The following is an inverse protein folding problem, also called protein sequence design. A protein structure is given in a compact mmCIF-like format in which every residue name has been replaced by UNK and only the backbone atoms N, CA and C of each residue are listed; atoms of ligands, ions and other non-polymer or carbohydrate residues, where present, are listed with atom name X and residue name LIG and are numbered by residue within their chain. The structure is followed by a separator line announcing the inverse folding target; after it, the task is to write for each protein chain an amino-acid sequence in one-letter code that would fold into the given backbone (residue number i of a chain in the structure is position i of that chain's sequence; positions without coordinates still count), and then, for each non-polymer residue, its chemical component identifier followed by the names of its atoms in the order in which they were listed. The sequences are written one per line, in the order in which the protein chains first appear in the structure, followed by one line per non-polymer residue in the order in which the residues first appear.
data_IF_683706737898
#
_entry.id   IF_683706737898
#
_cell.length_a   1.000
_cell.length_b   1.000
_cell.length_c   1.000
_cell.angle_alpha   90.00
_cell.angle_beta   90.00
_cell.angle_gamma   90.00
#
_symmetry.space_group_name_H-M   'P 1'
#
loop_
_entity.id
_entity.type
_entity.pdbx_description
1 polymer ?
#
# COMPACT_ATOMS: atom_id res chain seq x y z
N UNK A 1 3.14 -34.24 -23.20
CA UNK A 1 3.73 -33.30 -22.75
C UNK A 1 2.72 -32.11 -22.98
N UNK A 2 2.34 -31.10 -21.93
CA UNK A 2 1.27 -29.97 -22.16
C UNK A 2 2.15 -29.33 -22.40
N UNK A 3 2.03 -28.55 -24.04
CA UNK A 3 2.40 -27.30 -24.42
C UNK A 3 2.06 -25.77 -22.81
N UNK A 4 3.87 -25.12 -22.94
CA UNK A 4 3.93 -24.02 -21.99
C UNK A 4 2.63 -22.89 -22.86
N UNK A 5 1.65 -22.75 -22.26
CA UNK A 5 1.02 -21.37 -22.56
C UNK A 5 1.97 -20.35 -23.07
N UNK A 6 2.06 -20.07 -24.07
CA UNK A 6 2.92 -18.80 -24.64
C UNK A 6 2.65 -17.20 -23.91
N UNK A 7 3.05 -17.02 -22.62
CA UNK A 7 3.00 -15.49 -22.47
C UNK A 7 2.68 -14.10 -23.41
N UNK A 8 1.53 -14.80 -23.89
CA UNK A 8 0.62 -13.93 -25.17
C UNK A 8 0.33 -12.83 -24.59
N UNK A 9 1.22 -11.40 -24.51
CA UNK A 9 0.71 -10.09 -24.07
C UNK A 9 2.22 -9.52 -23.36
N UNK A 10 2.75 -10.26 -22.55
CA UNK A 10 4.35 -9.80 -21.78
C UNK A 10 5.14 -9.24 -22.41
N UNK A 11 5.77 -7.68 -22.11
CA UNK A 11 6.61 -6.83 -22.68
C UNK A 11 8.35 -7.12 -22.61
N UNK A 12 8.92 -7.77 -23.74
CA UNK A 12 10.52 -8.69 -23.66
C UNK A 12 11.37 -7.13 -23.23
N UNK A 13 12.55 -7.40 -22.47
CA UNK A 13 13.58 -6.85 -21.94
C UNK A 13 13.92 -6.12 -23.42
N UNK A 14 14.52 -5.01 -23.82
CA UNK A 14 14.92 -3.61 -24.65
C UNK A 14 14.01 -3.33 -25.88
N UNK A 15 12.64 -3.88 -26.34
CA UNK A 15 11.20 -3.92 -26.47
C UNK A 15 10.77 -2.36 -26.22
N UNK A 16 10.64 -1.61 -27.38
CA UNK A 16 9.86 -0.11 -27.34
C UNK A 16 8.34 -0.37 -27.03
N UNK A 17 8.21 0.88 -26.54
CA UNK A 17 6.34 1.00 -26.29
C UNK A 17 6.65 2.43 -26.67
N UNK A 18 6.02 3.14 -27.28
CA UNK A 18 6.06 4.90 -27.11
C UNK A 18 7.63 5.26 -27.60
N UNK A 19 7.77 6.41 -26.87
CA UNK A 19 9.08 6.47 -25.95
C UNK A 19 9.63 5.97 -24.92
N UNK A 20 9.41 4.86 -24.73
CA UNK A 20 9.68 3.57 -23.25
C UNK A 20 10.46 2.71 -24.15
N UNK A 21 11.68 2.44 -23.53
CA UNK A 21 12.37 1.26 -23.68
C UNK A 21 12.42 0.32 -22.81
N UNK A 22 11.57 -0.47 -22.39
CA UNK A 22 11.46 -1.59 -21.15
C UNK A 22 12.84 -2.08 -20.96
N UNK A 23 12.81 -2.25 -19.73
CA UNK A 23 14.33 -3.05 -18.80
C UNK A 23 14.10 -4.21 -18.30
N UNK A 24 13.01 -4.20 -17.21
CA UNK A 24 12.47 -5.52 -17.21
C UNK A 24 11.24 -5.44 -16.38
N UNK A 25 10.79 -6.51 -16.27
CA UNK A 25 9.18 -6.21 -15.45
C UNK A 25 9.56 -6.81 -13.68
N UNK A 26 9.10 -5.62 -13.12
CA UNK A 26 9.33 -5.70 -11.61
C UNK A 26 8.67 -6.23 -10.65
N UNK A 27 6.88 -6.53 -10.92
CA UNK A 27 5.88 -6.79 -10.69
C UNK A 27 4.91 -7.32 -11.21
N UNK A 28 4.24 -8.35 -11.19
CA UNK A 28 2.97 -9.30 -11.85
C UNK A 28 1.80 -9.46 -10.70
N UNK A 29 0.98 -8.35 -10.70
CA UNK A 29 -0.29 -8.37 -9.99
C UNK A 29 -1.19 -9.35 -10.66
N UNK A 30 -2.83 -9.33 -10.19
CA UNK A 30 -3.81 -10.09 -10.82
C UNK A 30 -4.25 -9.36 -11.60
N UNK A 31 -4.01 -7.93 -11.94
CA UNK A 31 -4.70 -7.50 -13.05
C UNK A 31 -3.59 -6.54 -14.09
N UNK A 32 -2.14 -6.20 -13.95
CA UNK A 32 -1.43 -5.63 -14.21
C UNK A 32 -0.23 -6.13 -13.88
N UNK A 33 0.73 -6.09 -15.09
CA UNK A 33 2.10 -6.03 -15.18
C UNK A 33 2.57 -4.80 -14.69
N UNK A 34 3.84 -4.32 -13.96
CA UNK A 34 4.64 -3.65 -14.03
C UNK A 34 5.80 -3.39 -14.21
N UNK A 35 6.11 -3.02 -15.15
CA UNK A 35 7.64 -3.18 -15.95
C UNK A 35 8.50 -1.47 -15.22
N UNK A 36 9.83 -1.77 -14.98
CA UNK A 36 11.05 -0.87 -15.12
C UNK A 36 11.31 -0.27 -16.57
N UNK A 37 11.11 0.72 -17.08
CA UNK A 37 11.54 1.26 -18.70
C UNK A 37 12.40 2.64 -18.76
N UNK A 38 13.35 2.95 -19.24
CA UNK A 38 13.61 4.18 -19.58
C UNK A 38 12.87 5.17 -20.51
N UNK A 39 12.56 6.48 -19.94
CA UNK A 39 11.62 7.11 -20.77
C UNK A 39 12.64 7.78 -21.71
N UNK A 40 12.76 7.40 -23.01
CA UNK A 40 13.89 7.90 -23.84
C UNK A 40 14.21 9.30 -24.46
N UNK A 41 13.00 10.20 -24.13
CA UNK A 41 12.87 11.96 -24.61
C UNK A 41 13.50 12.01 -22.87
N UNK A 42 12.85 11.73 -21.86
CA UNK A 42 13.16 12.20 -20.40
C UNK A 42 14.81 11.69 -19.94
N UNK A 43 14.95 10.38 -20.27
CA UNK A 43 16.40 10.26 -19.98
C UNK A 43 16.00 9.50 -18.62
N UNK A 44 15.03 9.44 -18.03
CA UNK A 44 14.81 9.02 -16.46
C UNK A 44 14.38 7.38 -16.46
N UNK A 45 14.50 6.78 -15.36
CA UNK A 45 13.66 5.64 -15.31
C UNK A 45 12.31 5.66 -14.82
N UNK A 46 11.20 4.89 -15.13
CA UNK A 46 9.87 5.10 -14.69
C UNK A 46 9.12 3.43 -14.47
N UNK A 47 8.16 3.48 -13.75
CA UNK A 47 7.54 2.18 -13.45
C UNK A 47 6.10 2.52 -14.24
N UNK A 48 5.94 1.56 -15.13
CA UNK A 48 4.89 1.12 -16.04
C UNK A 48 4.12 0.52 -15.96
N UNK A 49 2.74 0.79 -15.38
CA UNK A 49 1.91 0.11 -14.98
C UNK A 49 0.78 -0.79 -16.04
N UNK A 50 0.49 -1.51 -16.75
CA UNK A 50 -0.29 -2.45 -17.86
C UNK A 50 -1.11 -3.14 -17.16
N UNK A 51 -2.38 -3.30 -18.02
CA UNK A 51 -3.76 -4.58 -17.99
C UNK A 51 -2.99 -5.71 -18.51
N UNK A 52 -3.33 -6.21 -17.93
CA UNK A 52 -3.37 -8.20 -18.70
C UNK A 52 -4.04 -8.16 -19.87
N UNK A 53 -3.57 -8.28 -21.13
CA UNK A 53 -3.81 -8.05 -22.29
C UNK A 53 -4.97 -9.13 -22.99
N UNK A 54 -5.13 -10.57 -21.88
CA UNK A 54 -5.59 -11.35 -22.18
C UNK A 54 -7.31 -11.30 -21.49
N UNK A 55 -7.44 -9.88 -20.36
CA UNK A 55 -8.23 -10.14 -19.76
C UNK A 55 -8.80 -8.38 -20.20
N UNK A 56 -8.82 -8.06 -20.81
CA UNK A 56 -9.14 -6.26 -21.15
C UNK A 56 -10.44 -6.21 -21.31
N UNK A 57 -11.24 -5.78 -20.66
CA UNK A 57 -12.89 -5.63 -20.99
C UNK A 57 -12.57 -4.11 -21.15
N UNK A 58 -14.06 -3.01 -21.77
CA UNK A 58 -14.12 -2.00 -21.59
C UNK A 58 -14.17 -1.34 -20.20
N UNK A 59 -14.89 -2.46 -19.21
CA UNK A 59 -14.97 -2.04 -18.06
C UNK A 59 -13.97 -2.12 -17.15
N UNK A 60 -12.91 -3.04 -17.26
CA UNK A 60 -11.43 -3.01 -16.96
C UNK A 60 -10.32 -1.75 -17.52
N UNK A 61 -10.77 -1.68 -18.75
CA UNK A 61 -10.15 -0.46 -18.83
C UNK A 61 -10.57 1.46 -18.33
N UNK A 62 -11.69 1.18 -18.43
CA UNK A 62 -12.92 2.04 -17.39
C UNK A 62 -12.21 2.67 -15.85
N UNK A 63 -12.05 1.16 -15.48
CA UNK A 63 -11.46 1.21 -14.19
C UNK A 63 -10.05 1.57 -14.30
N UNK A 64 -9.14 1.69 -15.00
CA UNK A 64 -7.62 2.24 -15.33
C UNK A 64 -7.87 3.43 -15.33
N UNK A 65 -8.48 4.17 -15.96
CA UNK A 65 -8.98 5.36 -16.49
C UNK A 65 -9.56 6.70 -15.65
N UNK A 66 -10.30 5.55 -14.60
CA UNK A 66 -10.77 6.63 -13.54
C UNK A 66 -9.84 6.26 -12.20
N UNK A 67 -8.68 5.66 -12.23
CA UNK A 67 -7.88 5.15 -11.38
C UNK A 67 -6.60 6.75 -11.54
N UNK A 68 -6.63 6.93 -12.90
CA UNK A 68 -5.67 7.40 -13.36
C UNK A 68 -6.09 9.06 -13.50
N UNK A 69 -7.40 9.29 -13.41
CA UNK A 69 -8.22 10.57 -13.32
C UNK A 69 -7.91 10.72 -12.08
N UNK A 70 -7.94 10.04 -11.46
CA UNK A 70 -8.32 10.13 -9.63
C UNK A 70 -7.34 10.94 -9.05
N UNK A 71 -5.88 9.63 -9.30
CA UNK A 71 -4.46 9.94 -9.05
C UNK A 71 -4.00 11.40 -9.48
N UNK A 72 -4.29 11.62 -10.76
CA UNK A 72 -3.63 12.94 -11.54
C UNK A 72 -4.49 14.42 -10.45
N UNK A 73 -5.18 13.76 -9.76
CA UNK A 73 -6.15 14.88 -8.72
C UNK A 73 -5.36 15.11 -7.48
N UNK A 74 -4.43 14.41 -7.22
CA UNK A 74 -3.58 13.81 -5.75
C UNK A 74 -2.56 15.11 -5.45
N UNK A 75 -2.03 16.19 -5.11
CA UNK A 75 -0.54 16.50 -4.95
C UNK A 75 -0.79 16.14 -3.40
N UNK A 76 0.31 15.42 -3.14
CA UNK A 76 0.95 15.28 -2.03
C UNK A 76 1.97 14.57 -2.05
N UNK A 77 3.14 14.68 -1.12
CA UNK A 77 4.37 14.01 -0.83
C UNK A 77 4.28 12.76 -0.65
N UNK A 78 3.42 12.15 0.11
CA UNK A 78 3.35 10.94 0.28
C UNK A 78 2.23 9.84 -0.66
N UNK A 79 2.31 10.43 -1.60
CA UNK A 79 1.36 10.03 -2.94
C UNK A 79 2.30 9.99 -4.04
N UNK A 80 2.16 8.69 -4.93
CA UNK A 80 2.75 8.58 -5.48
C UNK A 80 2.35 9.23 -7.03
N UNK A 81 2.81 10.26 -7.64
CA UNK A 81 2.44 11.30 -8.86
C UNK A 81 1.94 10.63 -9.91
N UNK A 82 1.17 10.39 -10.40
CA UNK A 82 0.69 9.74 -11.87
C UNK A 82 1.91 10.58 -12.80
N UNK A 83 2.76 10.11 -13.91
CA UNK A 83 3.57 11.37 -14.66
C UNK A 83 2.97 11.04 -15.85
N UNK A 84 2.25 10.06 -16.46
CA UNK A 84 1.50 9.99 -17.55
C UNK A 84 0.64 8.76 -17.53
N UNK A 85 -1.01 8.63 -18.28
CA UNK A 85 -1.54 7.70 -18.42
C UNK A 85 -2.14 8.26 -20.04
N UNK A 86 -1.62 7.09 -21.02
CA UNK A 86 -2.10 6.87 -22.62
C UNK A 86 -2.12 5.65 -23.15
N UNK A 87 -3.02 5.51 -24.46
CA UNK A 87 -2.91 4.18 -25.13
C UNK A 87 -1.73 4.52 -25.42
N UNK A 88 -0.41 3.17 -25.85
CA UNK A 88 0.32 3.05 -26.91
C UNK A 88 0.59 2.02 -27.18
N UNK A 89 0.06 1.85 -28.60
CA UNK A 89 0.18 0.10 -29.60
C UNK A 89 -0.88 -0.16 -28.93
N UNK A 90 -2.30 0.24 -28.68
CA UNK A 90 -3.11 -0.05 -28.58
C UNK A 90 -3.66 -1.08 -26.74
N UNK A 91 -2.12 -0.53 -26.25
CA UNK A 91 -2.35 -0.63 -24.61
C UNK A 91 -2.33 0.33 -23.94
N UNK A 92 -3.08 0.35 -22.78
CA UNK A 92 -3.50 1.34 -21.57
C UNK A 92 -1.98 1.36 -20.56
N UNK A 93 -1.58 2.66 -20.94
CA UNK A 93 -0.05 2.49 -20.16
C UNK A 93 -0.16 3.33 -18.88
N UNK A 94 -0.04 3.17 -17.72
CA UNK A 94 0.36 4.56 -16.40
C UNK A 94 2.17 4.41 -16.29
N UNK A 95 2.29 5.43 -16.41
CA UNK A 95 3.57 5.56 -16.17
C UNK A 95 3.65 6.69 -14.49
N UNK A 96 4.40 6.43 -14.01
CA UNK A 96 5.26 6.89 -12.67
C UNK A 96 6.25 7.05 -12.16
N UNK A 97 7.14 7.63 -11.14
CA UNK A 97 8.28 7.63 -11.12
C UNK A 97 8.78 5.86 -10.60
N UNK A 98 9.77 5.82 -10.65
CA UNK A 98 9.89 4.80 -10.35
C UNK A 98 10.80 4.27 -8.84
N UNK A 99 9.99 3.62 -7.90
CA UNK A 99 10.90 3.71 -6.75
C UNK A 99 11.88 2.51 -6.48
N UNK A 100 12.68 3.08 -5.45
CA UNK A 100 13.69 1.52 -4.48
C UNK A 100 13.01 0.32 -4.30
N UNK A 101 12.04 0.25 -3.72
CA UNK A 101 11.80 -0.67 -3.33
C UNK A 101 10.19 -0.64 -2.68
N UNK A 102 9.44 -1.63 -1.93
CA UNK A 102 8.15 -1.56 -1.55
C UNK A 102 8.72 -1.59 0.17
N UNK A 103 7.03 -1.26 0.60
CA UNK A 103 7.84 -0.84 2.58
C UNK A 103 7.75 -2.61 2.35
N UNK A 104 6.73 -3.84 1.95
CA UNK A 104 6.86 -4.82 1.64
C UNK A 104 8.86 -5.46 2.40
N UNK A 105 9.25 -5.04 0.87
CA UNK A 105 10.36 -5.66 0.73
C UNK A 105 10.83 -4.60 2.00
N UNK A 106 10.84 -3.88 2.76
CA UNK A 106 11.88 -3.30 3.81
C UNK A 106 11.33 -3.82 5.18
N UNK A 107 9.93 -4.41 5.26
CA UNK A 107 9.67 -5.32 6.56
C UNK A 107 10.36 -6.58 6.62
N UNK A 108 11.23 -6.62 5.33
CA UNK A 108 11.98 -8.31 5.37
C UNK A 108 13.18 -8.29 6.16
N UNK A 109 13.69 -6.64 6.69
CA UNK A 109 14.57 -6.32 7.86
C UNK A 109 13.97 -5.83 9.02
N UNK A 110 14.54 -5.58 9.97
CA UNK A 110 14.19 -4.97 10.83
C UNK A 110 14.30 -3.21 10.75
N UNK A 111 13.38 -2.72 11.40
CA UNK A 111 13.38 -1.03 11.27
C UNK A 111 13.85 -0.47 12.70
N UNK A 112 14.74 0.38 12.65
CA UNK A 112 14.85 1.11 14.30
C UNK A 112 13.13 1.72 14.34
N UNK A 113 13.17 2.24 15.67
CA UNK A 113 11.85 2.74 16.04
C UNK A 113 11.68 3.85 15.73
N UNK A 114 12.58 4.88 15.40
CA UNK A 114 12.29 6.10 15.03
C UNK A 114 11.85 5.75 13.62
N UNK A 115 12.69 5.43 12.58
CA UNK A 115 11.99 4.62 11.35
C UNK A 115 10.72 4.41 10.94
N UNK A 116 10.67 3.37 12.19
CA UNK A 116 9.12 3.00 12.00
C UNK A 116 8.16 4.18 12.22
N UNK A 117 8.20 5.34 13.35
CA UNK A 117 7.63 6.45 13.54
C UNK A 117 7.55 6.99 12.48
N UNK A 118 8.67 7.29 12.18
CA UNK A 118 8.45 8.33 10.43
C UNK A 118 7.66 7.54 9.24
N UNK A 119 7.84 6.44 9.17
CA UNK A 119 7.13 5.52 8.03
C UNK A 119 5.67 5.17 8.52
N UNK A 120 5.21 5.59 9.75
CA UNK A 120 3.79 5.50 10.39
C UNK A 120 3.42 6.93 9.77
N UNK A 121 4.20 8.07 10.14
CA UNK A 121 3.59 9.15 10.13
C UNK A 121 3.10 9.37 8.95
N UNK A 122 4.01 8.87 7.59
CA UNK A 122 4.21 9.49 6.05
C UNK A 122 2.46 8.34 5.69
N UNK A 123 2.68 7.13 6.27
CA UNK A 123 1.45 6.55 5.29
C UNK A 123 0.26 7.24 5.96
N UNK A 124 -0.08 7.29 7.45
CA UNK A 124 -1.54 8.08 7.72
C UNK A 124 -1.76 8.98 7.17
N UNK A 125 -0.70 10.05 6.74
CA UNK A 125 -0.80 11.18 6.07
C UNK A 125 -1.36 11.02 5.02
N UNK A 126 -0.14 10.27 3.64
CA UNK A 126 -1.39 10.02 2.76
C UNK A 126 -2.60 9.63 2.95
N UNK A 127 -3.04 8.67 3.44
CA UNK A 127 -4.08 8.31 3.58
C UNK A 127 -5.09 9.94 4.06
N UNK A 128 -4.73 9.89 5.03
CA UNK A 128 -5.38 11.17 5.51
C UNK A 128 -5.95 12.30 4.52
N UNK A 129 -4.82 12.02 3.76
CA UNK A 129 -5.50 13.54 2.63
C UNK A 129 -6.18 12.62 1.54
N UNK A 130 -5.83 11.98 1.22
CA UNK A 130 -6.97 10.58 0.34
C UNK A 130 -8.51 10.85 1.00
N UNK A 131 -8.81 10.35 2.13
CA UNK A 131 -10.06 10.77 3.02
C UNK A 131 -10.74 12.28 3.15
N UNK A 132 -9.46 13.78 2.84
CA UNK A 132 -10.31 15.10 2.55
C UNK A 132 -10.60 14.99 1.38
N UNK A 133 -10.12 14.37 1.03
CA UNK A 133 -10.63 14.44 -0.72
C UNK A 133 -11.72 13.16 -0.72
N UNK A 134 -12.45 12.60 -0.29
CA UNK A 134 -13.39 12.07 -0.26
C UNK A 134 -13.18 10.59 -1.10
N UNK A 135 -11.86 10.08 -1.13
CA UNK A 135 -11.69 8.74 -1.86
C UNK A 135 -10.87 7.87 -0.50
N UNK A 136 -11.59 6.64 -0.69
CA UNK A 136 -11.37 5.50 0.35
C UNK A 136 -10.36 4.49 -0.67
N UNK A 137 -9.57 3.94 0.01
CA UNK A 137 -8.26 3.24 -1.03
C UNK A 137 -8.90 2.06 -1.46
N UNK A 138 -9.20 1.30 0.05
CA UNK A 138 -9.55 0.22 0.04
C UNK A 138 -8.29 -1.28 -0.53
N UNK A 139 -7.29 -0.91 -0.66
CA UNK A 139 -6.80 -2.05 -0.51
C UNK A 139 -4.81 -1.02 0.07
N UNK A 140 -5.30 -0.92 0.84
CA UNK A 140 -4.11 -0.40 2.09
C UNK A 140 -3.03 -1.67 2.13
N UNK A 141 -1.68 -1.68 1.84
CA UNK A 141 -1.20 -2.67 2.33
C UNK A 141 0.24 -2.24 2.05
N UNK A 142 1.84 -3.12 2.59
CA UNK A 142 2.68 -3.04 2.34
C UNK A 142 3.36 -3.05 0.92
N UNK A 143 2.75 -3.99 0.21
CA UNK A 143 3.38 -3.60 -1.01
C UNK A 143 2.47 -2.36 -2.41
N UNK A 144 1.92 -1.69 -1.68
CA UNK A 144 1.32 -0.21 -2.31
C UNK A 144 1.49 0.64 -1.91
N UNK A 145 3.22 0.76 -0.47
CA UNK A 145 4.08 1.68 -0.12
C UNK A 145 5.32 1.78 -0.72
N UNK A 146 5.50 2.67 -1.45
CA UNK A 146 6.69 2.70 -2.25
C UNK A 146 7.82 3.59 -1.51
N UNK A 147 8.98 2.86 -1.18
CA UNK A 147 9.96 4.03 -0.65
C UNK A 147 10.74 4.42 -1.85
N UNK A 148 11.32 5.89 -1.69
CA UNK A 148 12.08 6.29 -2.55
C UNK A 148 13.87 6.77 -1.88
N UNK A 149 14.40 6.51 -2.96
CA UNK A 149 16.05 6.73 -2.46
C UNK A 149 16.38 7.90 -0.76
N UNK A 150 15.33 8.99 -0.97
CA UNK A 150 15.19 10.25 0.07
C UNK A 150 14.56 9.91 1.21
N UNK A 151 14.02 8.29 0.89
CA UNK A 151 13.46 7.98 2.50
C UNK A 151 12.17 8.26 2.56
N UNK A 152 11.75 8.79 1.61
CA UNK A 152 10.12 9.25 1.55
C UNK A 152 9.10 8.03 1.51
N UNK A 153 7.86 7.62 2.10
CA UNK A 153 7.50 6.82 1.61
C UNK A 153 5.94 7.60 0.25
N UNK A 154 6.13 6.64 -0.39
CA UNK A 154 4.34 7.07 -1.04
C UNK A 154 3.51 5.86 -1.38
N UNK A 155 2.10 6.57 -0.91
CA UNK A 155 1.10 5.30 -1.04
C UNK A 155 0.98 5.37 -2.98
N UNK A 156 0.84 4.22 -3.38
CA UNK A 156 0.58 3.98 -4.55
C UNK A 156 -1.29 2.82 -4.95
N UNK A 157 -1.51 2.53 -6.02
CA UNK A 157 -2.93 1.88 -6.20
C UNK A 157 -4.22 2.28 -5.98
N UNK A 158 -4.74 3.88 -5.73
CA UNK A 158 -5.67 4.33 -5.87
C UNK A 158 -6.69 3.19 -6.59
N UNK A 159 -7.37 2.99 -5.99
CA UNK A 159 -9.38 2.48 -6.63
C UNK A 159 -9.00 2.04 -7.54
N UNK A 160 -8.50 1.22 -7.68
CA UNK A 160 -8.99 -0.73 -8.46
C UNK A 160 -9.72 -1.54 -7.78
N UNK A 161 -9.73 -1.26 -6.52
CA UNK A 161 -10.29 -2.49 -5.95
C UNK A 161 -11.89 -2.36 -5.86
N UNK A 162 -12.25 -0.73 -5.69
CA UNK A 162 -13.54 -0.50 -5.37
C UNK A 162 -14.37 -1.05 -6.83
N UNK A 163 -14.11 -1.41 -7.65
CA UNK A 163 -15.14 -1.85 -9.21
C UNK A 163 -14.83 -3.25 -8.79
N UNK A 164 -13.35 -3.60 -9.03
CA UNK A 164 -12.99 -5.38 -9.09
C UNK A 164 -13.92 -6.03 -7.58
N UNK A 165 -13.90 -5.43 -6.57
CA UNK A 165 -14.20 -6.02 -5.41
C UNK A 165 -15.74 -7.10 -5.06
N UNK A 166 -16.48 -6.74 -5.95
CA UNK A 166 -18.20 -7.35 -6.21
C UNK A 166 -17.82 -9.10 -6.77
N UNK A 167 -16.56 -8.70 -7.79
CA UNK A 167 -16.41 -10.27 -8.48
C UNK A 167 -14.78 -10.52 -7.40
N UNK A 168 -14.01 -9.67 -6.80
CA UNK A 168 -13.03 -10.32 -6.52
C UNK A 168 -13.07 -11.09 -5.13
N UNK A 169 -13.86 -10.53 -4.14
CA UNK A 169 -14.10 -11.10 -2.96
C UNK A 169 -14.55 -12.43 -3.15
N UNK A 170 -15.02 -12.93 -4.31
CA UNK A 170 -15.51 -14.47 -4.26
C UNK A 170 -14.60 -14.91 -4.92
N UNK A 171 -13.56 -14.29 -5.66
CA UNK A 171 -12.32 -15.28 -6.24
C UNK A 171 -11.00 -15.62 -5.72
N UNK A 172 -11.40 -14.48 -4.44
CA UNK A 172 -9.66 -14.53 -3.33
C UNK A 172 -10.04 -15.18 -2.61
N UNK A 173 -11.32 -15.55 -1.77
CA UNK A 173 -11.39 -16.31 -1.05
C UNK A 173 -11.60 -17.48 -1.10
N UNK A 174 -11.52 -17.71 -2.48
CA UNK A 174 -11.57 -19.22 -2.73
C UNK A 174 -10.23 -19.77 -3.30
N UNK A 175 -9.24 -18.97 -4.00
CA UNK A 175 -7.75 -18.93 -4.48
C UNK A 175 -6.44 -18.76 -3.36
N UNK A 176 -7.46 -18.64 -1.88
CA UNK A 176 -5.93 -18.42 -0.72
C UNK A 176 -4.43 -17.51 -1.23
N UNK A 177 -5.30 -16.67 -1.88
CA UNK A 177 -3.62 -15.36 -2.62
C UNK A 177 -3.56 -14.22 -1.25
N UNK A 178 -2.37 -13.75 -1.29
CA UNK A 178 -1.63 -13.55 0.03
C UNK A 178 -1.97 -11.77 0.46
N UNK A 179 -3.43 -11.26 -0.04
CA UNK A 179 -3.65 -9.83 -0.24
C UNK A 179 -4.75 -10.00 1.01
N UNK A 180 -5.27 -11.06 1.42
CA UNK A 180 -6.22 -11.27 2.95
C UNK A 180 -5.91 -10.84 4.39
N UNK A 181 -4.56 -10.60 4.06
CA UNK A 181 -4.34 -10.29 5.56
C UNK A 181 -4.43 -9.13 6.29
N UNK A 182 -4.39 -7.91 4.94
CA UNK A 182 -4.27 -6.74 5.62
C UNK A 182 -6.03 -5.95 5.03
N UNK A 183 -6.92 -7.18 4.96
CA UNK A 183 -8.15 -6.31 4.68
C UNK A 183 -9.07 -6.82 5.86
N UNK A 184 -9.90 -5.39 5.68
CA UNK A 184 -11.04 -4.96 7.00
C UNK A 184 -11.65 -6.17 7.15
N UNK A 185 -12.20 -6.55 7.97
CA UNK A 185 -13.04 -7.41 8.13
C UNK A 185 -15.12 -7.27 7.61
N UNK A 186 -15.27 -6.07 7.92
CA UNK A 186 -15.97 -5.22 6.36
C UNK A 186 -15.84 -4.80 5.27
N UNK A 187 -15.06 -5.06 5.08
CA UNK A 187 -14.49 -4.99 3.42
C UNK A 187 -14.85 -6.72 2.99
N UNK A 188 -13.68 -7.26 3.32
CA UNK A 188 -14.44 -8.78 3.20
C UNK A 188 -15.85 -9.35 2.89
N UNK A 189 -16.69 -8.55 3.72
CA UNK A 189 -18.04 -8.31 3.51
C UNK A 189 -18.84 -7.56 2.70
N UNK A 190 -17.81 -6.94 1.95
CA UNK A 190 -18.55 -5.70 0.84
C UNK A 190 -18.66 -4.93 0.84
N UNK A 191 -18.76 -4.40 2.40
CA UNK A 191 -19.02 -2.98 2.42
C UNK A 191 -17.87 -2.53 3.49
N UNK A 192 -16.84 -1.62 2.55
CA UNK A 192 -15.47 -0.94 2.55
C UNK A 192 -15.79 0.61 2.85
N UNK A 193 -15.49 1.40 3.76
CA UNK A 193 -15.58 2.63 4.73
C UNK A 193 -14.16 2.93 4.35
N UNK A 194 -14.51 4.52 5.39
CA UNK A 194 -12.67 4.83 5.47
C UNK A 194 -12.45 4.19 6.90
N UNK A 195 -13.26 3.83 7.77
CA UNK A 195 -12.45 3.04 8.79
C UNK A 195 -12.32 1.11 8.67
N UNK A 196 -12.52 1.29 7.59
CA UNK A 196 -11.54 0.42 6.50
C UNK A 196 -10.08 0.42 6.53
N UNK A 197 -9.75 1.56 5.91
CA UNK A 197 -8.91 2.09 5.62
C UNK A 197 -7.62 2.12 7.10
N UNK A 198 -8.35 2.73 8.03
CA UNK A 198 -7.99 2.66 9.22
C UNK A 198 -7.57 1.27 10.12
N UNK A 199 -8.19 0.39 9.60
CA UNK A 199 -7.80 -0.91 10.43
C UNK A 199 -6.57 -1.18 9.82
N UNK A 200 -6.61 -1.23 8.16
CA UNK A 200 -5.56 -1.78 7.49
C UNK A 200 -4.22 -0.92 7.91
N UNK A 201 -4.42 0.44 7.94
CA UNK A 201 -3.18 1.14 8.60
C UNK A 201 -2.62 0.40 10.28
N UNK A 202 -3.73 0.51 11.37
CA UNK A 202 -3.85 -0.57 12.14
C UNK A 202 -2.57 -1.86 12.47
N UNK A 203 -2.61 -2.42 11.02
CA UNK A 203 -2.17 -3.62 11.09
C UNK A 203 -0.69 -3.39 10.31
N UNK A 204 -0.70 -2.71 9.73
CA UNK A 204 0.25 -2.34 9.09
C UNK A 204 1.49 -1.26 10.12
N UNK A 205 0.59 -0.59 11.33
CA UNK A 205 1.31 -0.34 12.49
C UNK A 205 2.20 -1.29 13.24
N UNK A 206 1.08 -2.16 13.60
CA UNK A 206 1.72 -3.29 14.40
C UNK A 206 2.68 -4.41 13.94
N UNK A 207 2.41 -4.20 12.32
CA UNK A 207 3.81 -5.24 11.80
C UNK A 207 4.99 -4.36 11.64
N UNK A 208 4.82 -3.14 11.33
CA UNK A 208 5.82 -2.36 11.49
C UNK A 208 6.70 -2.27 12.81
N UNK A 209 6.34 -2.29 13.77
CA UNK A 209 6.62 -1.97 15.54
C UNK A 209 7.37 -3.61 15.87
N UNK A 210 6.20 -4.45 15.16
CA UNK A 210 6.75 -6.09 16.03
C UNK A 210 7.46 -6.51 15.24
N UNK A 211 7.32 -6.78 13.58
CA UNK A 211 7.80 -7.80 12.78
C UNK A 211 6.36 -8.81 12.76
N UNK A 212 5.32 -8.75 13.25
CA UNK A 212 4.21 -9.82 13.32
C UNK A 212 3.39 -9.10 13.04
N UNK A 213 2.02 -9.63 11.79
CA UNK A 213 1.15 -9.30 11.50
C UNK A 213 0.39 -10.02 12.23
N UNK A 214 -1.37 -9.45 12.84
CA UNK A 214 -2.29 -9.67 13.41
C UNK A 214 -2.93 -10.37 12.39
N UNK A 215 -3.37 -11.11 12.80
CA UNK A 215 -4.57 -12.46 11.96
C UNK A 215 -5.76 -13.21 12.92
N UNK A 216 -6.47 -12.96 11.54
CA UNK A 216 -7.90 -13.58 11.78
C UNK A 216 -7.74 -14.62 13.36
N UNK A 217 -8.68 -14.70 14.13
CA UNK A 217 -9.49 -13.36 14.53
C UNK A 217 -9.38 -11.84 14.77
N UNK A 218 -8.47 -11.68 15.62
CA UNK A 218 -7.62 -10.40 15.47
C UNK A 218 -8.05 -10.52 16.75
N UNK A 219 -7.96 -11.26 17.69
CA UNK A 219 -7.65 -11.14 19.84
C UNK A 219 -6.46 -10.58 20.29
N UNK A 220 -7.33 -9.32 21.03
CA UNK A 220 -6.15 -9.03 21.46
C UNK A 220 -5.90 -9.31 22.63
N UNK A 221 -4.17 -9.61 23.32
CA UNK A 221 -3.18 -9.20 22.67
C UNK A 221 -2.21 -9.94 21.67
N UNK A 222 -2.08 -9.94 20.13
CA UNK A 222 -2.05 -10.33 18.89
C UNK A 222 -0.57 -11.24 19.50
N UNK A 223 -0.23 -11.92 18.44
CA UNK A 223 1.20 -12.23 18.56
C UNK A 223 2.53 -11.37 18.50
N UNK A 224 3.32 -11.34 19.13
CA UNK A 224 4.56 -10.20 19.15
C UNK A 224 4.42 -8.67 20.11
N UNK A 225 2.85 -9.25 20.85
CA UNK A 225 2.65 -7.53 21.69
C UNK A 225 3.41 -7.33 22.52
N UNK A 226 4.50 -8.71 22.96
CA UNK A 226 5.64 -8.18 24.35
C UNK A 226 6.47 -7.27 23.48
N UNK A 227 6.86 -7.32 22.41
CA UNK A 227 7.43 -6.88 21.73
C UNK A 227 6.90 -5.44 21.66
N UNK A 228 5.77 -5.35 21.38
CA UNK A 228 5.45 -3.67 21.24
C UNK A 228 5.29 -3.13 22.29
N UNK A 229 5.15 -3.83 23.51
CA UNK A 229 4.89 -3.28 24.89
C UNK A 229 6.14 -2.73 25.57
N UNK A 230 7.53 -3.81 24.79
CA UNK A 230 9.35 -3.11 25.47
C UNK A 230 9.18 -1.81 24.97
N UNK A 231 8.68 -1.78 23.26
CA UNK A 231 9.17 -0.62 22.94
C UNK A 231 8.33 0.47 22.53
N UNK A 232 7.45 0.59 22.60
CA UNK A 232 6.34 1.44 22.35
C UNK A 232 5.32 2.19 23.99
N UNK A 233 5.33 3.40 23.49
CA UNK A 233 4.23 4.35 24.87
C UNK A 233 2.84 3.72 25.02
N UNK A 234 3.01 3.37 25.85
CA UNK A 234 1.17 2.62 26.33
C UNK A 234 0.08 3.63 25.69
N UNK A 235 0.31 4.73 25.18
CA UNK A 235 -0.59 5.69 24.46
C UNK A 235 -0.60 5.14 22.75
N UNK A 236 0.55 4.65 22.26
CA UNK A 236 1.23 4.54 20.75
C UNK A 236 0.16 3.03 20.81
N UNK A 237 0.53 2.44 22.13
CA UNK A 237 -0.20 1.29 22.10
C UNK A 237 -1.66 0.79 21.94
N UNK A 238 -2.10 2.12 22.92
CA UNK A 238 -3.64 2.53 22.53
C UNK A 238 -4.38 2.79 21.01
N UNK A 239 -3.83 3.63 20.46
CA UNK A 239 -3.78 4.04 18.94
C UNK A 239 -3.81 2.71 18.00
N UNK A 240 -2.39 1.93 18.54
CA UNK A 240 -2.97 0.93 17.45
C UNK A 240 -4.22 -0.41 17.99
N UNK A 241 -4.39 -0.61 19.09
CA UNK A 241 -5.38 -1.19 19.46
C UNK A 241 -6.82 -0.72 18.91
N UNK A 242 -6.98 0.88 19.20
CA UNK A 242 -8.91 1.29 18.60
C UNK A 242 -8.47 1.18 17.32
N UNK A 243 -7.62 1.06 16.37
CA UNK A 243 -7.29 1.41 14.37
C UNK A 243 -8.14 -0.20 14.30
N UNK A 244 -7.23 -1.41 15.48
CA UNK A 244 -7.88 -2.83 15.38
C UNK A 244 -9.27 -3.42 15.87
N UNK A 245 -10.07 -2.32 16.15
CA UNK A 245 -11.70 -2.69 16.84
C UNK A 245 -11.91 -3.81 15.64
N UNK A 246 -12.70 -4.53 15.93
CA UNK A 246 -13.88 -5.07 15.22
C UNK A 246 -14.44 -4.57 14.96
N UNK A 247 -15.51 -3.93 15.94
CA UNK A 247 -16.70 -3.01 15.27
C UNK A 247 -15.99 -1.69 14.84
N UNK A 248 -16.25 -1.62 13.33
CA UNK A 248 -15.84 -0.46 12.61
C UNK A 248 -16.10 0.89 13.50
N UNK A 249 -17.32 1.20 14.00
CA UNK A 249 -17.99 2.06 15.01
C UNK A 249 -17.09 2.73 16.17
N UNK A 250 -16.12 1.63 16.57
CA UNK A 250 -15.31 1.89 17.86
C UNK A 250 -14.02 2.44 17.41
N UNK A 251 -13.68 2.19 15.67
CA UNK A 251 -12.25 2.95 15.37
C UNK A 251 -12.57 3.79 15.33
N UNK A 252 -11.20 4.87 14.84
CA UNK A 252 -11.07 6.08 14.44
C UNK A 252 -11.98 6.13 12.87
N UNK A 253 -12.76 7.28 13.30
CA UNK A 253 -14.07 7.89 11.81
C UNK A 253 -12.75 7.75 10.43
N UNK A 254 -12.04 7.99 10.35
CA UNK A 254 -11.04 8.33 9.17
C UNK A 254 -9.66 8.34 9.40
N UNK A 255 -8.86 8.42 8.43
CA UNK A 255 -7.53 8.21 8.61
C UNK A 255 -6.90 9.65 9.30
N UNK A 256 -7.99 11.09 9.39
CA UNK A 256 -7.52 12.25 9.46
C UNK A 256 -7.99 12.25 11.70
N UNK A 257 -8.59 11.67 11.59
CA UNK A 257 -9.00 11.49 12.95
C UNK A 257 -7.42 10.84 13.97
N UNK A 258 -7.69 9.20 12.96
CA UNK A 258 -6.12 8.34 13.36
C UNK A 258 -4.94 9.52 13.81
N UNK A 259 -4.39 9.82 12.30
CA UNK A 259 -3.16 10.65 12.28
C UNK A 259 -3.28 12.27 13.55
N UNK A 260 -4.28 12.73 13.96
CA UNK A 260 -4.36 13.75 15.16
C UNK A 260 -4.11 13.21 16.23
N UNK A 261 -4.38 11.63 16.60
CA UNK A 261 -4.28 10.85 17.55
C UNK A 261 -2.38 10.23 17.72
N UNK A 262 -2.14 10.22 16.77
CA UNK A 262 -0.77 9.63 16.14
C UNK A 262 -0.06 10.61 17.11
N UNK A 263 -0.14 12.26 15.98
CA UNK A 263 0.59 13.00 16.15
C UNK A 263 1.00 13.44 17.52
N UNK A 264 -0.56 13.55 18.17
CA UNK A 264 -0.34 13.72 19.72
C UNK A 264 0.63 12.74 20.74
N UNK A 265 0.68 11.12 20.22
CA UNK A 265 1.10 10.23 21.06
C UNK A 265 3.02 9.83 20.37
N UNK A 266 2.96 10.42 19.42
CA UNK A 266 4.54 10.33 18.51
C UNK A 266 5.84 11.07 19.27
N UNK A 267 5.52 12.14 19.47
CA UNK A 267 6.92 12.48 20.89
C UNK A 267 7.52 12.05 21.69
N UNK A 268 5.80 11.79 22.45
CA UNK A 268 6.00 10.62 23.58
C UNK A 268 6.75 9.80 23.44
N UNK A 269 6.27 8.82 22.23
CA UNK A 269 6.37 7.65 21.74
C UNK A 269 8.23 7.32 21.91
N UNK A 270 8.51 8.73 21.13
CA UNK A 270 9.93 8.62 20.75
C UNK A 270 11.00 8.85 21.46
N UNK A 271 10.81 9.90 22.71
CA UNK A 271 11.30 10.20 23.81
C UNK A 271 10.94 8.74 24.96
N UNK A 272 10.06 7.85 24.71
CA UNK A 272 9.68 6.67 25.33
C UNK A 272 11.09 5.61 25.19
N UNK A 273 11.49 5.53 24.03
CA UNK A 273 12.03 4.41 23.35
C UNK A 273 13.49 5.03 23.33
N UNK A 274 13.99 6.21 23.14
CA UNK A 274 15.29 7.19 23.70
C UNK A 274 15.78 6.38 25.09
N UNK A 275 15.15 6.98 25.97
CA UNK A 275 15.09 6.39 27.50
C UNK A 275 15.29 4.86 27.69
N UNK A 276 14.73 3.79 27.09
CA UNK A 276 14.73 2.34 27.40
C UNK A 276 15.76 1.95 26.35
N UNK A 277 16.27 2.74 25.24
CA UNK A 277 17.58 1.98 24.63
C UNK A 277 19.00 2.80 25.58
N UNK A 278 19.16 3.92 26.43
CA UNK A 278 19.87 4.13 27.40
C UNK A 278 19.90 3.60 27.94
N UNK A 279 18.68 2.77 28.84
CA UNK A 279 18.58 2.14 30.47
C UNK A 279 18.93 0.90 29.86
N UNK A 280 19.11 0.18 28.99
CA UNK A 280 19.81 -1.00 28.25
C UNK A 280 21.44 -1.42 28.15
N UNK A 281 21.68 -0.14 27.83
CA UNK A 281 23.11 -0.38 27.24
C UNK A 281 24.28 0.06 28.76
N UNK A 282 23.88 -0.05 30.18
CA UNK A 282 24.12 -0.06 31.28
C UNK A 282 24.16 -1.91 31.63
#
# INVERSE_FOLDING_TARGET
MPKTQSDNGSLRARQRLGKYRIERRIAQGGFAHVYQALDTIEGVRVALKMPHQYNVTASMLDTFQREARLVAKLDHPNILPLKDASFIDGRFVIASKLGEKTLSDRLRNRVSFSTAICLIDQMIDAVAYAHRNKIIHCDIKPDNMILLPDGRLQLTDFGIAKVAQRTIVKTMIASGSGTVGYMAPEQAMGRPSARSDVFSLGLIMYRILTGHLPEWPFDWPPTGYTTLRRKAHPDLIAVIRRSLEMRPARRYRDANDLLRAFRVVKARSLKFAARKSARGSL
#
